data_IF_823518378773
#
_entry.id   IF_823518378773
#
_cell.length_a   1.000
_cell.length_b   1.000
_cell.length_c   1.000
_cell.angle_alpha   90.00
_cell.angle_beta   90.00
_cell.angle_gamma   90.00
#
_symmetry.space_group_name_H-M   'P 1'
#
loop_
_entity.id
_entity.type
_entity.pdbx_description
1 polymer ?
#
# COMPACT_ATOMS: atom_id res chain seq x y z
N UNK A 1 6.58 -14.18 17.08
CA UNK A 1 5.56 -14.78 16.10
C UNK A 1 4.83 -13.22 16.31
N UNK A 2 4.12 -12.58 14.94
CA UNK A 2 3.17 -11.33 15.84
C UNK A 2 2.29 -12.01 14.60
N UNK A 3 1.07 -12.05 15.24
CA UNK A 3 -0.36 -12.19 15.07
C UNK A 3 -1.20 -11.13 15.00
N UNK A 4 -1.64 -10.76 13.55
CA UNK A 4 -2.12 -9.42 13.26
C UNK A 4 -3.79 -9.94 13.83
N UNK A 5 -4.46 -9.03 15.01
CA UNK A 5 -5.37 -9.32 15.09
C UNK A 5 -6.69 -7.85 14.61
N UNK A 6 -7.66 -8.60 13.68
CA UNK A 6 -8.30 -7.38 13.46
C UNK A 6 -9.55 -7.41 14.63
N UNK A 7 -9.79 -6.42 15.05
CA UNK A 7 -10.89 -5.96 16.20
C UNK A 7 -12.05 -4.40 15.69
N UNK A 8 -12.89 -4.53 15.70
CA UNK A 8 -13.99 -3.22 15.79
C UNK A 8 -13.99 -2.86 17.16
N UNK A 9 -13.67 -1.52 16.96
CA UNK A 9 -14.25 -0.86 18.31
C UNK A 9 -15.42 -0.35 18.07
N UNK A 10 -16.70 -0.55 19.09
CA UNK A 10 -17.91 -0.76 19.55
C UNK A 10 -17.96 0.65 20.50
N UNK A 11 -16.99 1.42 20.41
CA UNK A 11 -17.61 2.83 20.83
C UNK A 11 -16.94 2.71 22.78
N UNK A 12 -17.09 1.31 23.00
CA UNK A 12 -16.41 1.30 24.42
C UNK A 12 -14.69 0.32 24.70
N UNK A 13 -14.76 -0.62 23.85
CA UNK A 13 -13.85 -1.89 23.77
C UNK A 13 -13.69 -2.43 22.16
N UNK A 14 -12.57 -3.01 22.33
CA UNK A 14 -12.23 -3.58 20.99
C UNK A 14 -12.89 -4.90 21.05
N UNK A 15 -13.78 -5.41 19.93
CA UNK A 15 -14.53 -6.56 19.51
C UNK A 15 -13.28 -7.34 18.91
N UNK A 16 -12.54 -8.54 18.43
CA UNK A 16 -12.05 -9.06 17.96
C UNK A 16 -13.18 -9.63 16.48
N UNK A 17 -12.86 -9.72 15.58
CA UNK A 17 -13.64 -9.94 14.15
C UNK A 17 -13.81 -11.59 14.20
N UNK A 18 -12.69 -12.14 14.73
CA UNK A 18 -12.58 -13.82 14.92
C UNK A 18 -12.04 -13.98 16.04
N UNK A 19 -12.90 -15.05 16.62
CA UNK A 19 -12.46 -15.97 17.96
C UNK A 19 -11.12 -15.56 17.91
N UNK A 20 -10.62 -15.60 19.01
CA UNK A 20 -9.40 -15.74 19.62
C UNK A 20 -8.84 -16.74 20.83
N UNK A 21 -7.87 -17.55 20.23
CA UNK A 21 -7.63 -18.90 21.30
C UNK A 21 -6.54 -18.00 22.07
N UNK A 22 -7.24 -17.54 23.18
CA UNK A 22 -5.83 -16.93 24.20
C UNK A 22 -6.62 -17.45 25.47
N UNK A 23 -4.91 -17.76 26.53
CA UNK A 23 -5.18 -17.95 28.05
C UNK A 23 -6.15 -17.08 28.68
N UNK A 24 -6.74 -17.27 29.67
CA UNK A 24 -7.12 -16.44 30.68
C UNK A 24 -6.45 -15.73 31.39
N UNK A 25 -5.51 -14.38 31.60
CA UNK A 25 -4.81 -13.50 32.00
C UNK A 25 -3.94 -13.30 30.84
N UNK A 26 -3.95 -13.84 30.02
CA UNK A 26 -2.94 -13.84 29.01
C UNK A 26 -2.32 -12.12 28.36
N UNK A 27 -1.46 -11.49 28.96
CA UNK A 27 -1.01 -10.34 28.11
C UNK A 27 -0.78 -10.30 26.78
N UNK A 28 -1.54 -9.01 26.28
CA UNK A 28 -1.10 -9.11 24.91
C UNK A 28 -0.67 -7.37 24.18
N UNK A 29 0.07 -6.93 23.86
CA UNK A 29 0.75 -6.08 23.51
C UNK A 29 -0.06 -5.65 21.69
N UNK A 30 -0.93 -4.24 21.73
CA UNK A 30 -1.58 -3.90 20.54
C UNK A 30 -0.73 -2.46 20.03
N UNK A 31 -1.29 -2.81 18.34
CA UNK A 31 0.15 -1.74 17.77
C UNK A 31 -1.33 -1.15 16.66
N UNK A 32 -1.73 -0.03 16.99
CA UNK A 32 -3.00 0.78 16.38
C UNK A 32 -2.38 1.01 15.32
N UNK A 33 -2.71 0.45 13.93
CA UNK A 33 -2.25 1.40 12.76
C UNK A 33 -2.98 2.12 12.29
N UNK A 34 -2.93 3.80 12.46
CA UNK A 34 -3.29 4.88 11.87
C UNK A 34 -4.07 4.34 11.02
N UNK A 35 -5.26 4.87 10.20
CA UNK A 35 -5.61 4.89 8.75
C UNK A 35 -4.54 5.47 8.54
N UNK A 36 -3.94 4.99 6.92
CA UNK A 36 -3.29 5.77 6.19
C UNK A 36 -4.35 7.15 5.90
N UNK A 37 -3.95 8.49 5.57
CA UNK A 37 -4.60 8.89 5.20
C UNK A 37 -5.02 8.88 3.91
N UNK A 38 -6.16 8.57 3.83
CA UNK A 38 -7.32 8.92 2.55
C UNK A 38 -6.22 9.54 1.35
N UNK A 39 -5.54 8.98 0.53
CA UNK A 39 -5.27 9.70 -0.47
C UNK A 39 -6.37 10.46 -0.75
N UNK A 40 -5.67 12.07 -0.49
CA UNK A 40 -6.90 13.05 -1.10
C UNK A 40 -7.12 13.28 -2.24
N UNK A 41 -8.45 13.32 -2.60
CA UNK A 41 -9.21 12.63 -3.84
C UNK A 41 -9.09 13.65 -4.64
N UNK A 42 -7.66 13.43 -5.53
CA UNK A 42 -7.62 14.77 -6.77
C UNK A 42 -8.21 14.68 -7.71
N UNK A 43 -8.70 16.30 -7.35
CA UNK A 43 -9.62 16.49 -8.92
C UNK A 43 -9.30 15.82 -10.17
N UNK A 44 -10.05 16.01 -10.93
CA UNK A 44 -9.99 15.70 -12.41
C UNK A 44 -8.60 16.60 -13.44
N UNK A 45 -8.95 17.54 -12.43
CA UNK A 45 -7.97 18.95 -13.08
C UNK A 45 -6.65 18.84 -12.49
N UNK A 46 -6.61 18.31 -11.41
CA UNK A 46 -5.05 18.53 -10.54
C UNK A 46 -4.20 16.86 -11.14
N UNK A 47 -5.00 15.96 -11.70
CA UNK A 47 -4.06 14.88 -12.08
C UNK A 47 -3.85 15.18 -13.59
N UNK A 48 -4.81 15.58 -14.05
CA UNK A 48 -4.40 15.93 -15.86
C UNK A 48 -3.51 17.17 -15.80
N UNK A 49 -3.15 17.78 -14.81
CA UNK A 49 -2.23 18.94 -14.56
C UNK A 49 -0.68 17.80 -14.36
N UNK A 50 -1.04 16.84 -13.36
CA UNK A 50 0.58 16.51 -12.88
C UNK A 50 0.61 15.48 -14.35
N UNK A 51 -0.49 15.05 -14.99
CA UNK A 51 -0.16 13.96 -16.43
C UNK A 51 0.64 15.13 -17.30
N UNK A 52 0.25 16.26 -17.48
CA UNK A 52 0.69 16.73 -18.54
C UNK A 52 2.27 17.55 -18.20
N UNK A 53 2.58 17.67 -16.62
CA UNK A 53 3.98 17.67 -16.66
C UNK A 53 4.95 16.76 -16.47
N UNK A 54 4.54 15.38 -16.55
CA UNK A 54 4.84 14.30 -16.31
C UNK A 54 5.08 14.29 -17.91
N UNK A 55 4.24 14.05 -18.53
CA UNK A 55 4.65 14.01 -20.48
C UNK A 55 5.46 15.39 -20.93
N UNK A 56 5.34 16.03 -20.43
CA UNK A 56 6.22 17.18 -20.96
C UNK A 56 7.79 17.11 -20.13
N UNK A 57 7.62 16.54 -19.30
CA UNK A 57 9.21 16.38 -18.46
C UNK A 57 9.79 15.18 -18.80
N UNK A 58 9.20 13.87 -20.22
CA UNK A 58 9.46 12.80 -20.82
C UNK A 58 10.48 13.19 -22.14
N UNK A 59 11.67 12.16 -21.61
CA UNK A 59 12.83 12.34 -22.32
C UNK A 59 12.09 11.97 -23.57
N UNK A 60 12.08 13.11 -24.87
CA UNK A 60 11.73 12.37 -26.10
C UNK A 60 12.69 11.82 -26.59
N UNK A 61 12.29 10.89 -27.72
CA UNK A 61 12.97 9.87 -28.60
C UNK A 61 13.77 8.71 -28.53
N UNK A 62 13.55 8.69 -26.95
CA UNK A 62 13.97 7.09 -26.31
C UNK A 62 12.55 6.28 -26.63
N UNK A 63 12.78 5.03 -27.56
CA UNK A 63 11.98 4.23 -27.71
C UNK A 63 12.44 2.92 -27.01
N UNK A 64 12.20 2.93 -25.72
CA UNK A 64 12.33 1.10 -25.42
C UNK A 64 11.47 0.29 -25.63
N UNK A 65 11.60 -0.66 -26.55
CA UNK A 65 11.37 -2.08 -26.82
C UNK A 65 10.39 -2.70 -25.84
N UNK A 66 9.45 -2.98 -25.70
CA UNK A 66 8.77 -4.21 -24.31
C UNK A 66 9.50 -5.01 -23.96
N UNK A 67 10.22 -5.49 -24.93
CA UNK A 67 11.41 -6.20 -24.36
C UNK A 67 12.20 -5.88 -23.69
N UNK A 68 13.01 -4.90 -23.88
CA UNK A 68 14.05 -4.01 -22.99
C UNK A 68 13.08 -3.94 -21.58
N UNK A 69 12.14 -3.82 -21.51
CA UNK A 69 11.49 -3.36 -20.31
C UNK A 69 10.84 -5.23 -18.96
N UNK A 70 11.35 -5.90 -20.10
CA UNK A 70 10.71 -7.48 -19.13
C UNK A 70 11.84 -7.70 -18.04
N UNK A 71 11.19 -8.51 -17.01
CA UNK A 71 11.76 -8.06 -15.49
C UNK A 71 13.50 -8.95 -15.59
N UNK A 72 13.47 -9.81 -16.63
CA UNK A 72 15.07 -10.22 -16.55
C UNK A 72 16.03 -9.48 -17.65
N UNK A 73 15.46 -8.27 -18.06
CA UNK A 73 16.55 -7.24 -18.76
C UNK A 73 16.60 -6.63 -18.05
N UNK A 74 15.59 -6.00 -17.08
CA UNK A 74 15.84 -5.29 -15.93
C UNK A 74 16.57 -4.91 -14.79
N UNK A 75 16.37 -6.68 -14.45
CA UNK A 75 16.81 -6.95 -12.81
C UNK A 75 18.44 -7.95 -13.18
N UNK A 76 18.85 -7.91 -14.73
CA UNK A 76 19.77 -8.62 -15.28
C UNK A 76 20.02 -10.37 -14.51
N UNK A 77 18.53 -10.91 -14.31
CA UNK A 77 17.97 -12.17 -13.76
C UNK A 77 18.77 -13.12 -14.87
N UNK A 78 19.18 -12.56 -15.79
CA UNK A 78 20.15 -13.68 -16.74
C UNK A 78 21.09 -14.32 -16.06
N UNK A 79 20.87 -15.54 -15.64
CA UNK A 79 22.02 -17.09 -15.55
C UNK A 79 22.53 -17.14 -16.68
#
# INVERSE_FOLDING_TARGET
MKTLIRARYDGRVLVPEEPLDLQAGQTVTMMLLEPLPKAEELSVEERLEALRRFVERGVRGVNLPDEALRRENIYEDRV
#
